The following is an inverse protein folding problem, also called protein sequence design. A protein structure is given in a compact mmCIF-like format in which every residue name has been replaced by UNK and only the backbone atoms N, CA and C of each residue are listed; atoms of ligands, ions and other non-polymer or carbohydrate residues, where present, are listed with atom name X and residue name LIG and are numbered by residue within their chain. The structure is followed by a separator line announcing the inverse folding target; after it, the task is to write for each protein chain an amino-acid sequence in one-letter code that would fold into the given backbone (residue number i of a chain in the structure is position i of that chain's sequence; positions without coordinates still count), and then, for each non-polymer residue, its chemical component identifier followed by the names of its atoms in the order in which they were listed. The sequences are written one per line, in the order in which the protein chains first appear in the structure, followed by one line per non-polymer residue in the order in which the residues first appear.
data_IF_188440945166
#
_entry.id   IF_188440945166
#
_cell.length_a   1.000
_cell.length_b   1.000
_cell.length_c   1.000
_cell.angle_alpha   90.00
_cell.angle_beta   90.00
_cell.angle_gamma   90.00
#
_symmetry.space_group_name_H-M   'P 1'
#
loop_
_entity.id
_entity.type
_entity.pdbx_description
1 polymer ?
#
# COMPACT_ATOMS: atom_id res chain seq x y z
N UNK A 1 8.67 -6.35 -12.85
CA UNK A 1 7.24 -7.26 -12.02
C UNK A 1 6.48 -7.90 -12.94
N UNK A 2 6.83 -9.04 -13.56
CA UNK A 2 5.59 -9.96 -14.03
C UNK A 2 4.75 -10.40 -13.31
N UNK A 3 3.92 -9.46 -12.74
CA UNK A 3 2.20 -9.07 -12.61
C UNK A 3 1.60 -10.27 -13.22
N UNK A 4 0.42 -10.74 -12.61
CA UNK A 4 -0.66 -11.32 -13.22
C UNK A 4 -1.31 -10.66 -14.04
N UNK A 5 -0.87 -9.48 -14.73
CA UNK A 5 -1.49 -8.18 -15.23
C UNK A 5 -2.95 -8.88 -16.33
N UNK A 6 -3.05 -10.14 -16.56
CA UNK A 6 -3.87 -11.24 -17.31
C UNK A 6 -4.96 -11.88 -16.51
N UNK A 7 -5.02 -11.89 -15.66
CA UNK A 7 -6.16 -12.18 -14.37
C UNK A 7 -7.21 -11.27 -14.59
N UNK A 8 -8.15 -11.92 -15.55
CA UNK A 8 -9.22 -10.99 -14.88
C UNK A 8 -10.34 -11.23 -14.12
N UNK A 9 -11.25 -10.46 -13.80
CA UNK A 9 -12.41 -10.88 -12.36
C UNK A 9 -12.75 -11.93 -12.32
N UNK A 10 -13.25 -12.46 -13.74
CA UNK A 10 -14.17 -13.61 -13.93
C UNK A 10 -13.17 -14.65 -13.55
N UNK A 11 -12.00 -14.88 -14.11
CA UNK A 11 -10.64 -15.90 -13.83
C UNK A 11 -10.74 -15.82 -12.42
N UNK A 12 -10.69 -14.60 -11.60
CA UNK A 12 -10.54 -14.99 -10.54
C UNK A 12 -11.88 -15.30 -9.65
N UNK A 13 -12.80 -14.87 -9.73
CA UNK A 13 -14.34 -15.83 -9.10
C UNK A 13 -14.43 -16.92 -9.49
N UNK A 14 -13.57 -17.16 -10.84
CA UNK A 14 -13.68 -18.84 -11.24
C UNK A 14 -12.50 -19.61 -10.34
N UNK A 15 -12.08 -19.22 -9.88
CA UNK A 15 -10.98 -19.51 -8.91
C UNK A 15 -11.40 -19.86 -7.69
N UNK A 16 -11.79 -18.76 -7.16
CA UNK A 16 -12.21 -18.90 -6.20
C UNK A 16 -13.83 -19.65 -5.79
N UNK A 17 -14.19 -19.73 -6.72
CA UNK A 17 -15.28 -21.03 -6.72
C UNK A 17 -14.87 -22.69 -6.53
N UNK A 18 -13.87 -22.81 -7.22
CA UNK A 18 -13.16 -24.01 -7.29
C UNK A 18 -12.50 -24.44 -6.22
N UNK A 19 -11.75 -22.98 -5.78
CA UNK A 19 -11.39 -23.07 -4.24
C UNK A 19 -12.22 -23.53 -3.12
N UNK A 20 -13.25 -22.81 -3.19
CA UNK A 20 -14.55 -23.28 -2.22
C UNK A 20 -15.66 -23.98 -2.12
N UNK A 21 -15.66 -24.96 -3.22
CA UNK A 21 -15.81 -26.52 -3.35
C UNK A 21 -15.74 -27.59 -2.74
N UNK A 22 -16.65 -27.79 -1.88
CA UNK A 22 -16.44 -29.45 -1.01
C UNK A 22 -16.02 -28.32 0.60
N UNK A 23 -15.25 -29.52 1.10
CA UNK A 23 -14.79 -28.97 2.41
C UNK A 23 -13.59 -27.98 2.69
N UNK A 24 -13.18 -27.52 1.90
CA UNK A 24 -12.04 -26.79 1.77
C UNK A 24 -12.62 -25.19 1.84
N UNK A 25 -12.13 -24.29 2.92
CA UNK A 25 -12.75 -23.10 3.32
C UNK A 25 -11.54 -22.15 2.84
N UNK A 26 -11.62 -21.18 1.91
CA UNK A 26 -10.49 -19.99 1.53
C UNK A 26 -10.70 -19.15 2.55
N UNK A 27 -9.86 -18.95 3.81
CA UNK A 27 -9.95 -18.23 4.89
C UNK A 27 -9.59 -16.64 4.68
N UNK A 28 -8.56 -16.31 3.09
CA UNK A 28 -8.31 -14.84 2.72
C UNK A 28 -8.21 -14.95 1.47
N UNK A 29 -8.30 -13.66 0.93
CA UNK A 29 -8.48 -13.35 -0.42
C UNK A 29 -7.21 -12.18 -0.51
N UNK A 30 -6.27 -12.05 -1.34
CA UNK A 30 -5.71 -10.39 -1.83
C UNK A 30 -5.47 -10.87 -3.29
N UNK A 31 -6.00 -9.20 -3.44
CA UNK A 31 -6.38 -8.49 -4.93
C UNK A 31 -5.45 -7.72 -5.12
N UNK A 32 -4.95 -7.12 -3.95
CA UNK A 32 -4.30 -5.54 -4.29
C UNK A 32 -3.26 -6.08 -5.65
N UNK A 33 -3.35 -5.84 -6.85
CA UNK A 33 -2.59 -5.70 -8.14
C UNK A 33 -3.73 -6.10 -9.21
N UNK A 34 -4.89 -6.61 -8.64
CA UNK A 34 -5.82 -7.18 -9.84
C UNK A 34 -6.72 -5.34 -10.34
N UNK A 35 -6.98 -5.24 -11.74
CA UNK A 35 -7.11 -4.37 -12.30
C UNK A 35 -8.56 -4.57 -12.59
N UNK A 36 -9.22 -3.71 -12.67
CA UNK A 36 -11.04 -3.45 -13.22
C UNK A 36 -12.18 -4.69 -11.99
N UNK A 37 -11.87 -4.64 -10.94
CA UNK A 37 -12.29 -5.30 -10.12
C UNK A 37 -13.78 -4.11 -10.00
N UNK A 38 -15.00 -4.82 -10.19
CA UNK A 38 -16.23 -3.86 -9.73
C UNK A 38 -16.79 -4.34 -8.40
N UNK A 39 -17.99 -3.57 -7.71
CA UNK A 39 -18.66 -3.96 -7.07
C UNK A 39 -19.66 -5.62 -6.77
N UNK A 40 -20.22 -5.55 -8.28
CA UNK A 40 -20.47 -7.01 -8.62
C UNK A 40 -19.82 -8.12 -8.22
N UNK A 41 -18.71 -7.72 -8.20
CA UNK A 41 -17.80 -9.32 -8.49
C UNK A 41 -16.86 -9.07 -7.14
N UNK A 42 -17.01 -7.73 -6.64
CA UNK A 42 -16.99 -8.00 -4.80
C UNK A 42 -17.89 -8.34 -4.31
N UNK A 43 -18.77 -8.56 -4.37
CA UNK A 43 -20.18 -9.18 -3.85
C UNK A 43 -20.32 -10.76 -4.21
N UNK A 44 -20.01 -11.06 -4.82
CA UNK A 44 -19.76 -12.12 -5.53
C UNK A 44 -18.64 -12.83 -4.69
N UNK A 45 -17.74 -12.43 -4.39
CA UNK A 45 -16.37 -13.06 -3.83
C UNK A 45 -16.79 -12.92 -2.51
N UNK A 46 -17.31 -12.09 -1.94
CA UNK A 46 -17.76 -11.72 -0.73
C UNK A 46 -18.87 -12.68 -0.10
N UNK A 47 -19.76 -13.41 -0.98
CA UNK A 47 -20.34 -14.56 -0.41
C UNK A 47 -19.65 -15.78 -1.01
N UNK A 48 -19.02 -15.94 -1.78
CA UNK A 48 -18.37 -17.29 -1.91
C UNK A 48 -17.35 -17.57 -0.26
N UNK A 49 -16.93 -16.52 0.00
CA UNK A 49 -16.39 -16.68 1.35
C UNK A 49 -17.41 -16.81 2.09
N UNK A 50 -18.46 -16.72 2.18
CA UNK A 50 -19.19 -16.89 3.47
C UNK A 50 -19.05 -15.04 4.51
N UNK A 51 -19.04 -14.17 4.09
CA UNK A 51 -19.05 -13.00 4.54
C UNK A 51 -20.45 -12.12 4.75
N UNK A 52 -20.31 -11.67 5.89
CA UNK A 52 -21.38 -10.61 6.19
C UNK A 52 -20.62 -9.26 5.50
N UNK A 53 -21.55 -8.39 4.90
CA UNK A 53 -20.36 -7.08 4.59
C UNK A 53 -20.38 -6.10 5.64
N UNK A 54 -21.26 -6.39 6.88
CA UNK A 54 -21.49 -5.88 7.90
C UNK A 54 -20.41 -6.05 8.68
N UNK A 55 -19.58 -7.26 8.83
CA UNK A 55 -18.92 -7.44 9.71
C UNK A 55 -17.02 -7.16 9.18
N UNK A 56 -17.43 -6.62 8.05
CA UNK A 56 -15.77 -6.34 7.75
C UNK A 56 -15.86 -4.37 8.38
N UNK A 57 -16.19 -4.43 9.82
CA UNK A 57 -15.74 -3.24 10.63
C UNK A 57 -14.35 -3.49 11.02
N UNK A 58 -12.89 -3.78 10.10
CA UNK A 58 -12.43 -3.83 10.80
C UNK A 58 -10.92 -3.03 9.95
N UNK A 59 -10.68 -2.04 10.91
CA UNK A 59 -10.33 -0.94 10.32
C UNK A 59 -8.69 -1.91 9.65
N UNK A 60 -9.00 -1.08 8.31
CA UNK A 60 -7.65 -1.54 7.37
C UNK A 60 -6.97 -0.10 7.35
N UNK A 61 -5.41 -0.33 7.68
CA UNK A 61 -4.64 0.54 8.45
C UNK A 61 -3.72 0.66 7.07
N UNK A 62 -3.45 1.52 6.42
CA UNK A 62 -2.15 1.83 5.57
C UNK A 62 -0.99 1.08 6.05
N UNK A 63 -0.35 0.79 7.25
CA UNK A 63 0.88 0.45 7.62
C UNK A 63 0.79 -1.03 7.64
N UNK A 64 -0.55 -1.82 7.87
CA UNK A 64 -0.46 -2.94 7.87
C UNK A 64 -0.09 -3.76 6.30
N UNK A 65 -0.51 -2.98 5.22
CA UNK A 65 -0.06 -2.80 3.85
C UNK A 65 1.12 -3.58 3.62
N UNK A 66 2.61 -2.78 4.56
CA UNK A 66 4.12 -2.44 4.59
C UNK A 66 4.81 -3.88 5.06
N UNK A 67 3.71 -4.53 6.06
CA UNK A 67 4.23 -5.43 6.99
C UNK A 67 3.43 -6.91 5.82
N UNK A 68 2.23 -6.88 5.50
CA UNK A 68 2.02 -7.74 4.41
C UNK A 68 2.92 -8.49 3.30
N UNK A 69 3.69 -7.29 2.78
CA UNK A 69 4.55 -7.84 1.83
C UNK A 69 5.90 -8.28 2.16
N UNK A 70 6.36 -8.27 3.23
CA UNK A 70 7.54 -8.55 3.93
C UNK A 70 6.95 -9.68 4.67
N UNK A 71 5.87 -10.51 5.15
CA UNK A 71 5.23 -11.72 5.69
C UNK A 71 4.02 -12.66 5.05
N UNK A 72 5.16 -13.18 3.79
CA UNK A 72 4.49 -14.83 3.91
C UNK A 72 5.49 -15.70 4.75
N UNK A 73 4.93 -15.84 6.18
CA UNK A 73 5.42 -16.95 6.85
C UNK A 73 4.49 -16.80 8.57
N UNK A 74 3.95 -16.20 8.93
CA UNK A 74 3.19 -15.98 10.44
C UNK A 74 2.03 -16.47 10.03
N UNK A 75 1.41 -17.37 10.68
CA UNK A 75 -0.01 -17.62 11.12
C UNK A 75 -0.77 -17.42 12.04
N UNK A 76 -0.83 -16.25 11.78
CA UNK A 76 -1.83 -14.81 12.43
C UNK A 76 -3.53 -15.14 12.09
N UNK A 77 -3.83 -16.55 13.05
CA UNK A 77 -5.07 -17.12 13.35
C UNK A 77 -5.81 -16.06 13.95
N UNK A 78 -5.73 -15.02 13.67
CA UNK A 78 -6.65 -13.53 14.78
C UNK A 78 -7.74 -13.00 13.57
N UNK A 79 -6.85 -11.96 12.78
CA UNK A 79 -7.82 -10.67 12.59
C UNK A 79 -7.18 -10.11 11.19
N UNK A 80 -7.56 -11.19 10.32
CA UNK A 80 -6.91 -11.07 8.93
C UNK A 80 -8.42 -10.65 7.93
N UNK A 81 -8.43 -9.39 7.44
CA UNK A 81 -9.86 -9.00 6.27
C UNK A 81 -9.40 -10.45 5.44
N UNK A 82 -10.45 -10.94 5.13
CA UNK A 82 -10.78 -12.04 4.21
C UNK A 82 -10.49 -11.42 2.65
N UNK A 83 -11.00 -10.00 2.54
CA UNK A 83 -10.39 -9.70 1.17
C UNK A 83 -9.53 -8.33 1.91
N UNK A 84 -8.67 -7.71 0.85
CA UNK A 84 -8.15 -6.91 1.52
C UNK A 84 -8.53 -5.53 0.11
N UNK A 85 -9.42 -5.37 -0.53
CA UNK A 85 -10.16 -4.55 -1.78
C UNK A 85 -11.80 -4.22 -0.99
N UNK A 86 -11.98 -3.24 -0.92
CA UNK A 86 -13.31 -2.48 -0.65
C UNK A 86 -14.00 -1.92 -1.90
N UNK A 87 -15.40 -1.14 -2.00
CA UNK A 87 -15.53 0.12 -2.75
C UNK A 87 -15.28 1.36 -1.74
N UNK A 88 -14.26 2.16 -2.48
CA UNK A 88 -13.94 3.67 -2.22
C UNK A 88 -15.13 4.35 -2.02
N UNK A 89 -15.14 4.78 -0.72
CA UNK A 89 -16.45 6.37 -0.78
C UNK A 89 -16.15 7.47 -1.46
N UNK A 90 -14.97 7.52 -1.72
CA UNK A 90 -14.67 8.96 -2.65
C UNK A 90 -14.64 8.53 -4.00
N UNK A 91 -14.87 8.07 -4.36
CA UNK A 91 -14.73 7.46 -5.91
C UNK A 91 -15.98 6.36 -6.50
N UNK A 92 -16.07 5.80 -5.44
CA UNK A 92 -17.02 4.39 -6.21
C UNK A 92 -16.30 3.04 -6.19
N UNK A 93 -14.61 3.60 -6.52
CA UNK A 93 -13.92 2.65 -7.28
C UNK A 93 -13.69 1.27 -6.38
N UNK A 94 -13.88 -0.27 -6.45
CA UNK A 94 -13.34 -1.81 -5.73
C UNK A 94 -11.31 -1.31 -6.10
N UNK A 95 -11.15 -1.25 -4.83
CA UNK A 95 -9.61 -0.84 -4.72
C UNK A 95 -9.37 -0.94 -3.47
N UNK A 96 -8.17 -0.87 -2.67
CA UNK A 96 -7.53 -1.25 -1.80
C UNK A 96 -8.19 -0.22 -0.79
N UNK A 97 -9.09 -0.21 0.47
CA UNK A 97 -9.32 1.20 1.00
C UNK A 97 -8.92 1.24 2.36
N UNK A 98 -8.52 2.32 3.04
CA UNK A 98 -7.57 2.73 4.29
C UNK A 98 -8.89 3.31 4.86
N UNK A 99 -8.56 3.07 6.29
CA UNK A 99 -9.07 4.08 7.36
C UNK A 99 -8.05 4.59 8.38
N UNK A 100 -8.19 5.86 8.46
CA UNK A 100 -7.43 6.25 9.46
C UNK A 100 -7.75 6.56 10.83
N UNK A 101 -6.73 6.19 11.61
CA UNK A 101 -6.35 6.01 13.26
C UNK A 101 -7.05 7.26 13.86
N UNK A 102 -6.36 8.83 13.01
CA UNK A 102 -7.00 9.75 14.29
C UNK A 102 -7.90 10.90 13.37
N UNK A 103 -8.28 10.43 12.29
CA UNK A 103 -9.92 11.20 11.31
C UNK A 103 -10.39 10.15 10.88
N UNK A 104 -11.49 10.62 10.79
CA UNK A 104 -12.63 9.82 10.02
C UNK A 104 -12.39 10.02 8.45
N UNK A 105 -11.49 9.59 8.44
CA UNK A 105 -10.92 9.76 6.52
C UNK A 105 -10.96 8.30 6.28
N UNK A 106 -11.56 7.33 5.33
CA UNK A 106 -11.82 6.87 4.89
C UNK A 106 -11.64 6.72 3.42
N UNK A 107 -10.74 5.94 2.49
CA UNK A 107 -10.63 6.51 1.30
C UNK A 107 -9.39 5.09 0.33
N UNK A 108 -9.30 5.29 -0.52
CA UNK A 108 -8.15 4.49 -1.33
C UNK A 108 -6.91 4.98 -1.45
N UNK A 109 -5.84 4.70 -2.20
CA UNK A 109 -4.42 5.08 -1.94
C UNK A 109 -4.68 6.52 -3.05
N UNK A 110 -5.43 6.83 -4.02
CA UNK A 110 -5.70 7.76 -5.30
C UNK A 110 -6.69 8.94 -4.54
N UNK A 111 -7.58 8.41 -3.92
CA UNK A 111 -8.56 9.48 -3.07
C UNK A 111 -7.79 10.08 -2.11
N UNK A 112 -7.07 9.55 -1.07
CA UNK A 112 -6.22 10.26 0.29
C UNK A 112 -4.92 9.66 0.19
N UNK A 113 -3.94 10.69 -0.29
CA UNK A 113 -2.88 10.64 0.09
C UNK A 113 -2.73 10.44 1.52
N UNK A 114 -1.73 9.34 2.15
CA UNK A 114 -0.62 9.29 3.21
C UNK A 114 0.53 9.12 2.91
N UNK A 115 1.03 9.33 4.05
CA UNK A 115 2.12 9.40 4.80
C UNK A 115 2.62 7.92 4.41
N UNK A 116 4.27 7.71 3.69
CA UNK A 116 4.86 5.84 3.52
C UNK A 116 4.77 5.54 4.99
N UNK A 117 5.80 6.49 5.60
CA UNK A 117 5.99 5.78 7.02
C UNK A 117 5.07 5.68 8.10
N UNK A 118 4.58 6.90 8.46
CA UNK A 118 3.37 6.50 10.08
C UNK A 118 1.81 6.91 9.14
N UNK A 119 1.07 6.75 7.94
CA UNK A 119 0.12 6.12 7.15
C UNK A 119 -0.91 7.15 7.65
N UNK A 120 -0.70 8.16 8.60
CA UNK A 120 -1.56 9.60 8.95
C UNK A 120 -1.94 9.72 7.36
N UNK A 121 -3.51 10.76 7.27
CA UNK A 121 -3.65 11.58 6.37
C UNK A 121 -2.58 12.36 6.05
N UNK A 122 -2.44 12.52 4.53
CA UNK A 122 -1.70 13.87 4.36
C UNK A 122 -2.59 14.53 3.14
N UNK A 123 -2.92 16.17 3.85
CA UNK A 123 -3.93 17.03 2.96
C UNK A 123 -2.91 17.76 1.65
N UNK A 124 -4.01 17.55 0.63
CA UNK A 124 -3.04 18.66 -0.41
C UNK A 124 -2.42 19.60 -1.22
N UNK A 125 -3.37 20.42 0.31
CA UNK A 125 -2.88 22.42 0.32
C UNK A 125 -1.66 22.52 1.46
N UNK A 126 -0.54 21.84 1.55
CA UNK A 126 0.35 21.80 2.77
C UNK A 126 2.03 21.65 1.34
N UNK A 127 2.10 23.86 2.17
CA UNK A 127 3.51 23.60 1.49
C UNK A 127 4.60 22.63 1.84
N UNK A 128 4.14 21.25 1.10
CA UNK A 128 4.79 20.43 2.20
C UNK A 128 6.35 20.36 1.10
N UNK A 129 7.27 20.25 1.88
CA UNK A 129 8.67 19.98 1.29
C UNK A 129 8.84 18.31 0.58
N UNK A 130 8.98 18.35 -0.55
CA UNK A 130 8.83 16.78 -1.32
C UNK A 130 9.72 16.34 -0.81
N UNK A 131 9.64 14.83 -0.89
CA UNK A 131 10.71 14.29 -0.86
C UNK A 131 11.11 13.43 -1.40
N UNK A 132 12.45 12.89 -1.53
CA UNK A 132 13.49 13.06 -2.60
C UNK A 132 12.79 11.32 -3.30
N UNK A 133 11.96 10.72 -2.62
CA UNK A 133 11.26 9.23 -3.78
C UNK A 133 9.94 10.25 -3.79
N UNK A 134 9.66 8.88 -4.59
CA UNK A 134 7.69 9.55 -5.15
C UNK A 134 6.43 10.03 -3.82
N UNK A 135 7.33 8.74 -2.77
CA UNK A 135 5.83 9.15 -2.03
C UNK A 135 5.68 10.11 -1.32
N UNK A 136 4.42 10.09 -0.66
CA UNK A 136 4.12 11.25 0.47
C UNK A 136 4.72 11.19 1.62
N UNK A 137 5.08 12.22 2.16
CA UNK A 137 5.94 12.20 3.97
C UNK A 137 4.72 13.14 4.41
N UNK A 138 4.04 13.30 5.92
CA UNK A 138 3.92 14.03 6.06
C UNK A 138 5.36 14.65 7.14
N UNK A 139 5.04 15.94 7.62
CA UNK A 139 6.24 16.82 8.04
C UNK A 139 6.95 16.45 9.44
N UNK A 140 6.17 15.59 10.21
CA UNK A 140 6.14 14.80 11.18
C UNK A 140 7.46 13.85 11.04
N UNK A 141 7.24 12.93 9.95
CA UNK A 141 8.32 11.74 9.18
C UNK A 141 9.43 13.22 8.35
N UNK A 142 9.07 13.76 7.98
CA UNK A 142 9.86 14.65 6.80
C UNK A 142 10.79 14.98 7.88
N UNK A 143 10.66 15.82 8.78
CA UNK A 143 11.84 16.10 10.24
C UNK A 143 12.52 15.28 10.51
N UNK A 144 12.22 13.99 10.42
CA UNK A 144 12.85 13.29 11.52
C UNK A 144 13.65 12.23 10.41
N UNK A 145 13.54 11.89 9.36
CA UNK A 145 14.01 11.51 8.59
C UNK A 145 15.54 11.54 8.10
N UNK A 146 16.28 10.93 7.50
CA UNK A 146 17.69 11.10 6.85
C UNK A 146 17.28 11.86 6.29
N UNK A 147 18.30 13.13 5.56
CA UNK A 147 18.29 13.92 4.50
C UNK A 147 19.10 13.69 3.61
N UNK A 148 18.98 13.60 2.51
CA UNK A 148 20.08 13.68 1.15
C UNK A 148 21.20 14.97 1.47
N UNK A 149 22.18 14.74 1.49
CA UNK A 149 23.54 15.92 1.77
C UNK A 149 23.81 16.92 0.47
N UNK A 150 22.62 16.81 -0.44
CA UNK A 150 22.36 18.13 -1.72
C UNK A 150 21.69 18.51 -1.55
N UNK A 151 20.45 17.27 -1.98
CA UNK A 151 19.33 18.45 -2.02
C UNK A 151 18.20 18.56 -0.76
N UNK A 152 18.78 18.15 0.40
CA UNK A 152 18.36 18.14 1.70
C UNK A 152 16.36 17.89 1.74
N UNK A 153 16.56 16.24 1.11
CA UNK A 153 15.27 15.92 0.76
C UNK A 153 15.20 14.49 1.76
N UNK A 154 14.59 14.26 2.67
CA UNK A 154 14.49 13.01 2.78
C UNK A 154 13.92 11.41 1.66
N UNK A 155 14.68 10.43 1.86
CA UNK A 155 13.82 9.39 1.39
C UNK A 155 12.83 8.29 2.45
N UNK A 156 11.89 7.82 1.74
CA UNK A 156 10.37 6.85 2.77
C UNK A 156 11.74 5.74 3.43
N UNK A 157 11.63 5.43 4.28
CA UNK A 157 12.51 3.88 5.06
C UNK A 157 12.70 2.99 4.23
N UNK A 158 11.92 2.68 3.25
CA UNK A 158 12.04 1.66 2.25
C UNK A 158 13.06 1.85 1.10
N UNK A 159 12.36 3.26 0.99
CA UNK A 159 14.04 3.50 0.07
C UNK A 159 15.31 3.59 0.06
N UNK A 160 15.29 4.18 1.22
CA UNK A 160 16.51 4.32 1.87
C UNK A 160 17.14 3.24 2.39
N UNK A 161 16.43 1.85 2.54
CA UNK A 161 17.10 0.65 2.74
C UNK A 161 17.68 0.28 1.39
N UNK A 162 16.93 -0.01 0.50
CA UNK A 162 17.15 -0.46 -0.62
C UNK A 162 18.18 0.09 -1.44
N UNK A 163 17.94 1.30 -1.30
CA UNK A 163 19.34 2.24 -2.12
C UNK A 163 20.69 1.91 -1.69
N UNK A 164 21.11 1.95 -0.57
CA UNK A 164 22.75 2.00 -0.42
C UNK A 164 23.47 2.86 -1.03
N UNK A 165 23.18 4.39 -1.01
CA UNK A 165 23.65 5.07 -1.72
C UNK A 165 24.68 5.66 -0.79
N UNK A 166 25.75 5.10 -0.32
CA UNK A 166 26.69 5.82 0.37
C UNK A 166 28.26 6.06 -0.86
N UNK A 167 28.15 7.09 -1.59
CA UNK A 167 29.16 7.49 -2.27
C UNK A 167 31.09 7.15 -1.88
N UNK A 168 31.79 6.33 -1.96
CA UNK A 168 32.46 6.19 -1.61
C UNK A 168 33.39 7.45 -1.09
N UNK A 169 33.56 7.66 0.12
CA UNK A 169 34.42 8.74 0.84
C UNK A 169 33.50 9.68 1.36
N UNK A 170 32.01 9.50 0.67
CA UNK A 170 31.26 10.53 2.11
C UNK A 170 30.85 10.34 2.91
N UNK A 171 30.41 11.59 4.06
CA UNK A 171 30.06 10.70 5.16
C UNK A 171 28.44 10.86 5.28
N UNK A 172 27.58 11.31 4.50
CA UNK A 172 26.42 10.70 4.68
C UNK A 172 25.53 10.50 3.11
N UNK A 173 24.52 10.62 3.41
CA UNK A 173 23.27 9.84 2.57
C UNK A 173 23.32 10.79 1.33
N UNK A 174 23.14 9.99 0.03
CA UNK A 174 22.89 10.76 -1.12
C UNK A 174 21.82 10.16 -1.10
N UNK A 175 20.98 10.66 -2.23
CA UNK A 175 19.58 10.07 -3.14
C UNK A 175 20.01 9.78 -4.51
N UNK A 176 19.24 8.98 -5.54
CA UNK A 176 19.90 8.03 -6.50
C UNK A 176 19.92 9.64 -7.60
N UNK A 177 18.61 10.61 -7.60
CA UNK A 177 18.71 11.66 -8.45
C UNK A 177 20.03 12.29 -8.00
N UNK A 178 20.46 13.13 -6.86
CA UNK A 178 21.84 13.73 -6.89
C UNK A 178 22.70 12.60 -7.25
N UNK A 179 22.76 11.70 -6.68
CA UNK A 179 24.25 10.45 -6.98
C UNK A 179 24.00 10.72 -8.52
N UNK A 180 23.24 10.29 -9.42
CA UNK A 180 23.07 9.98 -10.80
C UNK A 180 23.58 11.14 -11.37
N UNK A 181 23.54 12.36 -10.64
CA UNK A 181 23.68 14.05 -11.72
C UNK A 181 25.41 14.04 -10.76
N UNK A 182 25.89 13.42 -9.99
CA UNK A 182 27.58 13.63 -9.69
C UNK A 182 27.67 13.04 -10.47
N UNK A 183 27.47 11.69 -11.07
CA UNK A 183 28.17 10.59 -12.03
C UNK A 183 28.73 10.75 -13.61
N UNK A 184 27.44 12.14 -13.72
CA UNK A 184 26.82 12.65 -14.85
C UNK A 184 28.29 14.34 -15.26
N UNK A 185 28.88 14.39 -14.28
CA UNK A 185 29.52 15.43 -13.92
C UNK A 185 31.01 15.12 -13.88
N UNK A 186 31.68 13.36 -13.83
CA UNK A 186 32.66 13.27 -13.68
C UNK A 186 32.81 12.50 -14.52
#
# INVERSE_FOLDING_TARGET
MAGCTLITPEGVIKAVQLLTKGTHRLKSLKLSGIYNMNPENLAILCNLLGQNQENQSMRNLYHKRRNHSRIIGEDDDGDHQSIDIDVCPKCAETRMVFDCTLDSCRGCIICIKRCEECGVCVKDDDDRPEAACLDDLCLGCWIKLPKCSFCNRPYCHEHAEQQQCMAPGSQGFLCVACHDRFLRVV
#
